data_IF_581765992948
#
_entry.id   IF_581765992948
#
_cell.length_a   1.000
_cell.length_b   1.000
_cell.length_c   1.000
_cell.angle_alpha   90.00
_cell.angle_beta   90.00
_cell.angle_gamma   90.00
#
_symmetry.space_group_name_H-M   'P 1'
#
loop_
_entity.id
_entity.type
_entity.pdbx_description
1 polymer ?
#
# COMPACT_ATOMS: atom_id res chain seq x y z
N UNK A 1 22.75 3.62 -6.92
CA UNK A 1 22.43 4.48 -7.40
C UNK A 1 20.61 4.64 -6.87
N UNK A 2 20.42 5.20 -5.25
CA UNK A 2 19.25 4.22 -4.78
C UNK A 2 18.46 5.98 -4.58
N UNK A 3 17.76 6.76 -5.32
CA UNK A 3 16.74 7.84 -4.87
C UNK A 3 15.86 8.10 -5.77
N UNK A 4 14.84 7.42 -6.10
CA UNK A 4 13.54 7.62 -6.37
C UNK A 4 12.50 7.56 -5.86
N UNK A 5 12.97 7.33 -4.41
CA UNK A 5 11.65 7.69 -3.23
C UNK A 5 12.53 8.45 -2.28
N UNK A 6 12.09 9.28 -1.92
CA UNK A 6 12.92 10.46 -0.99
C UNK A 6 12.15 10.21 0.41
N UNK A 7 11.60 9.36 0.85
CA UNK A 7 11.16 8.84 2.22
C UNK A 7 11.85 9.61 3.70
N UNK A 8 13.47 9.54 3.39
CA UNK A 8 13.76 10.17 4.37
C UNK A 8 14.09 11.19 4.37
N UNK A 9 13.99 12.17 3.59
CA UNK A 9 13.65 13.44 3.42
C UNK A 9 12.82 14.14 3.76
N UNK A 10 11.47 13.56 4.38
CA UNK A 10 10.55 13.68 5.03
C UNK A 10 10.14 13.45 6.21
N UNK A 11 11.22 12.51 6.69
CA UNK A 11 11.36 12.03 8.09
C UNK A 11 12.39 12.14 8.67
N UNK A 12 12.99 13.47 9.29
CA UNK A 12 14.35 13.61 9.59
C UNK A 12 14.04 12.58 10.95
N UNK A 13 15.16 11.99 11.15
CA UNK A 13 15.54 11.36 12.45
C UNK A 13 15.38 12.50 13.87
N UNK A 14 14.70 11.63 14.47
CA UNK A 14 14.72 12.71 16.11
C UNK A 14 15.84 12.90 16.15
N UNK A 15 16.29 14.23 16.24
CA UNK A 15 17.32 14.82 16.92
C UNK A 15 17.17 14.83 18.15
N UNK A 16 18.35 14.05 19.16
CA UNK A 16 17.71 14.39 20.36
C UNK A 16 17.36 15.82 21.08
N UNK A 17 16.08 16.29 21.84
CA UNK A 17 15.51 16.94 22.11
C UNK A 17 16.67 18.28 22.91
N UNK A 18 17.01 19.32 22.46
CA UNK A 18 17.14 20.34 23.19
C UNK A 18 16.08 20.80 23.42
N UNK A 19 15.45 21.16 24.70
CA UNK A 19 14.82 21.86 25.26
C UNK A 19 14.51 23.35 24.79
N UNK A 20 13.27 23.74 24.26
CA UNK A 20 12.57 24.78 23.81
C UNK A 20 12.13 25.24 22.84
N UNK A 21 11.53 24.51 22.17
CA UNK A 21 10.56 24.74 20.91
C UNK A 21 9.10 23.93 21.22
N UNK A 22 7.77 24.91 21.82
CA UNK A 22 6.61 24.39 22.48
C UNK A 22 5.65 23.65 21.20
N UNK A 23 6.30 23.15 19.79
CA UNK A 23 5.19 22.80 18.78
C UNK A 23 5.62 21.24 18.74
N UNK A 24 4.74 20.11 18.79
CA UNK A 24 5.02 19.14 18.53
C UNK A 24 5.22 18.79 17.35
N UNK A 25 5.94 18.16 16.75
CA UNK A 25 6.40 18.19 15.32
C UNK A 25 5.78 16.78 14.90
N UNK A 26 3.92 16.87 14.45
CA UNK A 26 3.51 16.01 14.53
C UNK A 26 4.30 15.25 12.89
N UNK A 27 4.46 13.91 12.92
CA UNK A 27 4.68 13.57 11.64
C UNK A 27 3.72 13.57 10.82
N UNK A 28 3.44 13.85 9.47
CA UNK A 28 2.30 13.59 8.75
C UNK A 28 1.84 12.33 7.98
N UNK A 29 1.89 11.60 9.23
CA UNK A 29 2.31 10.30 9.01
C UNK A 29 1.31 9.75 10.46
N UNK A 30 1.10 10.58 11.10
CA UNK A 30 0.47 10.27 12.56
C UNK A 30 2.09 9.19 13.41
N UNK A 31 1.33 8.44 14.14
CA UNK A 31 1.97 7.59 14.81
C UNK A 31 3.25 6.72 13.82
N UNK A 32 4.54 6.69 13.38
CA UNK A 32 5.24 6.31 12.85
C UNK A 32 5.27 5.18 14.06
N UNK A 33 5.62 3.10 13.48
CA UNK A 33 6.66 2.63 13.72
C UNK A 33 8.24 2.41 14.26
N UNK A 34 8.58 2.29 14.98
CA UNK A 34 10.12 1.72 14.43
C UNK A 34 10.54 1.26 13.38
N UNK A 35 11.51 1.69 12.47
CA UNK A 35 11.88 1.31 11.52
C UNK A 35 11.98 -0.14 11.63
N UNK A 36 11.67 -1.10 10.09
CA UNK A 36 11.93 -2.67 10.30
C UNK A 36 13.30 -2.54 9.99
N UNK A 37 13.88 -3.72 10.74
CA UNK A 37 15.40 -4.25 10.28
C UNK A 37 15.18 -4.94 9.05
N UNK A 38 16.79 -5.11 8.31
CA UNK A 38 16.79 -5.88 7.21
C UNK A 38 16.40 -7.03 7.11
N UNK A 39 16.68 -7.74 8.49
CA UNK A 39 16.20 -9.00 8.82
C UNK A 39 14.84 -9.53 8.53
N UNK A 40 14.26 -8.54 9.55
CA UNK A 40 12.43 -9.31 9.33
C UNK A 40 11.82 -8.54 7.93
N UNK A 41 12.64 -7.45 7.38
CA UNK A 41 11.61 -7.50 5.74
C UNK A 41 12.53 -8.52 5.41
N UNK A 42 13.41 -8.92 5.34
CA UNK A 42 14.26 -10.19 4.33
C UNK A 42 12.91 -11.30 5.02
N UNK A 43 12.64 -12.00 6.03
CA UNK A 43 12.06 -13.27 6.78
C UNK A 43 10.15 -12.65 5.97
N UNK A 44 9.90 -11.41 6.07
CA UNK A 44 8.77 -11.28 5.03
C UNK A 44 8.91 -11.35 3.90
N UNK A 45 9.70 -11.58 3.07
CA UNK A 45 10.27 -11.56 1.58
C UNK A 45 9.79 -13.54 1.24
N UNK A 46 10.81 -13.54 2.37
CA UNK A 46 10.62 -15.33 2.40
C UNK A 46 9.53 -15.86 2.99
N UNK A 47 8.78 -15.44 3.47
CA UNK A 47 7.21 -15.48 4.11
C UNK A 47 6.32 -15.16 3.01
N UNK A 48 6.47 -14.68 2.06
CA UNK A 48 5.62 -14.98 1.36
C UNK A 48 6.62 -15.26 -0.33
N UNK A 49 7.51 -15.63 -0.57
CA UNK A 49 7.81 -16.33 -1.58
C UNK A 49 7.73 -15.46 -2.41
N UNK A 50 8.65 -13.88 -2.74
CA UNK A 50 8.37 -13.01 -3.54
C UNK A 50 9.70 -12.11 -2.71
N UNK A 51 10.01 -11.14 -3.84
CA UNK A 51 10.78 -9.80 -3.31
C UNK A 51 9.39 -8.64 -3.17
N UNK A 52 9.44 -7.89 -2.23
CA UNK A 52 8.50 -6.65 -2.22
C UNK A 52 8.97 -5.75 -2.94
N UNK A 53 8.16 -4.73 -3.59
CA UNK A 53 8.18 -3.49 -4.44
C UNK A 53 9.14 -3.01 -3.78
N UNK A 54 9.84 -2.50 -4.24
CA UNK A 54 11.32 -1.31 -3.85
C UNK A 54 10.45 -0.50 -3.11
N UNK A 55 9.95 0.74 -3.36
CA UNK A 55 9.27 2.09 -3.18
C UNK A 55 7.87 1.10 -1.29
N UNK A 56 7.96 -0.03 -1.22
CA UNK A 56 7.04 -0.51 -0.36
C UNK A 56 8.29 -1.16 0.73
N UNK A 57 9.54 -1.97 0.18
CA UNK A 57 10.65 -2.22 0.81
C UNK A 57 11.20 -1.42 1.43
N UNK A 58 11.65 0.52 0.87
CA UNK A 58 11.95 1.09 1.68
C UNK A 58 11.16 1.89 2.62
N UNK A 59 9.76 2.07 2.66
CA UNK A 59 9.07 2.48 3.35
C UNK A 59 9.36 1.35 4.94
N UNK A 60 9.38 0.07 4.57
CA UNK A 60 9.10 -0.63 5.38
C UNK A 60 10.64 -0.15 6.97
N UNK A 61 11.64 -0.36 5.91
CA UNK A 61 13.36 0.03 5.89
C UNK A 61 12.98 1.40 6.70
N UNK A 62 12.13 2.41 6.68
CA UNK A 62 11.89 4.14 7.12
C UNK A 62 11.14 3.69 8.52
N UNK A 63 9.94 2.86 8.32
CA UNK A 63 9.07 2.74 9.29
C UNK A 63 8.39 1.30 8.82
N UNK A 64 8.05 0.48 10.28
CA UNK A 64 7.29 -0.84 9.92
C UNK A 64 6.03 -0.61 10.52
N UNK A 65 5.47 0.42 9.21
CA UNK A 65 3.82 0.63 9.10
C UNK A 65 3.54 1.80 9.58
N UNK A 66 2.55 2.52 10.18
CA UNK A 66 1.92 3.42 10.02
C UNK A 66 0.47 3.12 12.04
N UNK A 67 0.41 4.05 12.20
CA UNK A 67 -0.85 4.40 12.78
C UNK A 67 -1.36 3.49 13.63
N UNK A 68 -2.55 3.13 14.58
CA UNK A 68 -3.15 2.45 15.91
C UNK A 68 -4.23 1.89 15.74
N UNK A 69 -4.99 2.13 14.32
CA UNK A 69 -6.34 1.65 13.99
C UNK A 69 -7.28 2.31 14.12
N UNK A 70 -7.09 3.73 14.38
CA UNK A 70 -8.09 4.74 14.87
C UNK A 70 -8.39 5.55 13.53
N UNK A 71 -8.70 4.68 12.27
CA UNK A 71 -9.03 5.48 11.02
C UNK A 71 -8.06 4.99 9.69
N UNK A 72 -7.08 5.01 9.70
CA UNK A 72 -6.30 4.45 8.88
C UNK A 72 -4.39 4.22 9.26
N UNK A 73 -4.49 2.65 8.90
CA UNK A 73 -2.97 2.18 9.30
C UNK A 73 -2.70 1.54 7.89
N UNK A 74 -1.19 1.29 7.97
CA UNK A 74 -0.01 0.14 7.52
C UNK A 74 0.56 -0.30 8.11
N UNK A 75 -0.25 -1.98 7.67
CA UNK A 75 0.48 -3.11 8.35
C UNK A 75 2.33 -3.15 8.82
N UNK A 76 2.66 -3.73 9.40
CA UNK A 76 3.97 -3.91 10.08
C UNK A 76 3.94 -5.41 9.87
N UNK A 77 5.16 -5.79 9.48
CA UNK A 77 5.81 -6.66 8.59
C UNK A 77 5.41 -8.05 9.01
N UNK A 78 5.10 -8.38 10.47
CA UNK A 78 4.17 -9.23 10.82
C UNK A 78 3.21 -10.00 10.49
N UNK A 79 2.40 -8.63 10.18
CA UNK A 79 0.91 -8.70 9.55
C UNK A 79 0.18 -8.50 8.31
N UNK A 80 1.23 -8.38 7.72
CA UNK A 80 1.57 -8.36 6.26
C UNK A 80 1.48 -9.41 5.39
N UNK A 81 0.51 -10.00 4.61
CA UNK A 81 0.11 -10.93 4.35
C UNK A 81 -1.10 -10.95 2.97
N UNK A 82 -0.77 -12.08 2.10
CA UNK A 82 -1.83 -12.71 1.42
C UNK A 82 -3.48 -12.19 1.38
N UNK A 83 -4.18 -11.44 0.65
CA UNK A 83 -5.57 -10.90 0.96
C UNK A 83 -6.08 -12.64 1.65
N UNK A 84 -6.19 -12.80 0.47
CA UNK A 84 -6.99 -14.55 0.71
C UNK A 84 -6.51 -15.07 2.02
N UNK A 85 -5.81 -14.89 2.40
CA UNK A 85 -4.95 -15.83 3.93
C UNK A 85 -5.19 -14.72 5.24
N UNK A 86 -5.13 -13.80 4.80
CA UNK A 86 -5.12 -12.71 6.25
C UNK A 86 -6.68 -12.37 6.15
N UNK A 87 -7.51 -12.05 4.85
CA UNK A 87 -8.78 -11.29 4.77
C UNK A 87 -9.84 -12.22 4.00
N UNK A 88 -10.09 -13.27 3.78
CA UNK A 88 -10.80 -14.52 3.23
C UNK A 88 -11.86 -13.60 2.63
N UNK A 89 -12.65 -13.07 3.50
CA UNK A 89 -13.84 -13.10 3.44
C UNK A 89 -14.07 -10.92 1.96
N UNK A 90 -13.00 -10.38 2.73
CA UNK A 90 -13.10 -9.44 1.83
C UNK A 90 -12.50 -10.07 0.18
N UNK A 91 -11.72 -10.90 0.22
CA UNK A 91 -11.11 -11.75 -1.01
C UNK A 91 -12.53 -12.15 -1.75
N UNK A 92 -13.54 -12.73 -1.30
CA UNK A 92 -14.32 -13.44 -2.12
C UNK A 92 -15.03 -12.19 -2.64
N UNK A 93 -15.91 -11.16 -1.29
CA UNK A 93 -16.59 -10.35 -1.41
C UNK A 93 -16.13 -9.22 -3.13
N UNK A 94 -14.83 -9.27 -2.99
CA UNK A 94 -14.12 -8.49 -3.98
C UNK A 94 -13.46 -9.30 -5.25
N UNK A 95 -13.72 -10.45 -4.93
CA UNK A 95 -13.46 -11.24 -6.65
C UNK A 95 -14.17 -10.88 -7.81
N UNK A 96 -14.40 -11.03 -8.55
CA UNK A 96 -15.04 -11.14 -9.68
C UNK A 96 -15.69 -12.55 -9.53
N UNK A 97 -17.34 -13.14 -9.83
CA UNK A 97 -17.91 -14.01 -9.91
C UNK A 97 -17.09 -14.79 -10.67
N UNK A 98 -17.35 -15.85 -10.11
CA UNK A 98 -16.84 -17.55 -10.84
C UNK A 98 -17.89 -17.55 -12.05
N UNK A 99 -18.08 -17.76 -13.11
CA UNK A 99 -18.46 -17.80 -14.24
C UNK A 99 -17.91 -18.07 -15.41
N UNK A 100 -18.49 -19.20 -16.08
CA UNK A 100 -18.18 -19.97 -17.43
C UNK A 100 -17.26 -18.35 -18.69
N UNK A 101 -17.86 -17.55 -18.16
CA UNK A 101 -17.71 -16.58 -18.83
C UNK A 101 -16.55 -15.68 -18.50
N UNK A 102 -15.21 -15.83 -18.38
CA UNK A 102 -14.28 -14.87 -17.71
C UNK A 102 -13.83 -13.66 -18.64
N UNK A 103 -14.78 -12.35 -18.48
CA UNK A 103 -14.69 -11.45 -19.09
C UNK A 103 -13.25 -10.91 -18.27
N UNK A 104 -12.47 -11.06 -18.24
CA UNK A 104 -11.46 -9.78 -17.74
C UNK A 104 -11.63 -8.52 -18.11
N UNK A 105 -10.97 -7.80 -17.51
CA UNK A 105 -11.15 -6.40 -17.90
C UNK A 105 -9.92 -6.28 -19.34
N UNK A 106 -10.14 -5.63 -20.37
CA UNK A 106 -8.86 -5.67 -21.47
C UNK A 106 -8.08 -4.58 -20.82
N UNK A 107 -6.93 -4.97 -21.53
CA UNK A 107 -5.48 -3.82 -21.19
C UNK A 107 -5.98 -2.31 -21.66
N UNK A 108 -6.89 -2.09 -22.76
CA UNK A 108 -6.87 -1.12 -22.97
C UNK A 108 -8.00 0.61 -21.55
N UNK A 109 -8.62 -0.65 -21.07
CA UNK A 109 -9.29 -0.53 -19.85
C UNK A 109 -8.90 -0.46 -18.72
N UNK A 110 -8.19 -1.71 -18.72
CA UNK A 110 -7.35 -1.34 -17.19
C UNK A 110 -5.89 -0.84 -17.06
N UNK A 111 -5.14 -0.59 -18.01
CA UNK A 111 -4.25 0.08 -17.69
C UNK A 111 -3.82 1.72 -17.94
N UNK A 112 -5.45 2.30 -17.73
CA UNK A 112 -5.83 3.79 -17.34
C UNK A 112 -5.54 3.96 -15.79
N UNK A 113 -4.43 5.04 -15.83
CA UNK A 113 -4.13 5.61 -13.94
C UNK A 113 -5.08 6.64 -13.51
N UNK A 114 -4.67 7.58 -12.93
CA UNK A 114 -4.70 9.00 -12.84
C UNK A 114 -6.23 9.11 -12.38
N UNK A 115 -6.41 10.56 -12.99
CA UNK A 115 -7.45 11.17 -13.24
C UNK A 115 -8.47 10.67 -14.07
N UNK A 116 -7.71 9.72 -14.99
CA UNK A 116 -9.18 9.43 -16.15
C UNK A 116 -9.12 7.94 -16.29
N UNK A 117 -9.18 7.50 -14.92
CA UNK A 117 -9.30 5.81 -14.32
C UNK A 117 -10.52 5.75 -13.73
N UNK A 118 -11.59 4.65 -14.42
CA UNK A 118 -12.75 4.45 -13.70
C UNK A 118 -12.22 3.49 -13.14
N UNK A 119 -12.79 3.35 -11.77
CA UNK A 119 -12.21 2.60 -10.30
C UNK A 119 -13.26 0.77 -10.95
N UNK A 120 -14.31 0.94 -11.66
CA UNK A 120 -14.56 -0.24 -12.01
C UNK A 120 -13.84 -0.94 -12.83
N UNK A 121 -13.10 -0.51 -13.54
CA UNK A 121 -12.19 -1.15 -14.39
C UNK A 121 -10.82 -2.76 -13.44
N UNK A 122 -11.25 -2.77 -12.83
CA UNK A 122 -10.70 -3.88 -11.37
C UNK A 122 -10.38 -5.31 -12.39
N UNK A 123 -9.50 -6.22 -11.97
CA UNK A 123 -9.44 -7.73 -12.64
C UNK A 123 -10.17 -8.05 -11.11
N UNK A 124 -11.16 -8.47 -10.82
CA UNK A 124 -11.34 -9.05 -9.37
C UNK A 124 -10.31 -10.28 -9.49
N UNK A 125 -10.42 -11.30 -10.11
CA UNK A 125 -9.56 -12.24 -10.43
C UNK A 125 -8.02 -12.42 -9.91
N UNK A 126 -7.54 -10.83 -9.80
CA UNK A 126 -6.00 -10.47 -9.03
C UNK A 126 -6.60 -10.60 -7.51
N UNK A 127 -7.58 -10.39 -6.72
CA UNK A 127 -8.02 -9.60 -5.58
C UNK A 127 -7.38 -10.87 -4.40
N UNK A 128 -7.62 -11.92 -4.63
CA UNK A 128 -6.95 -13.13 -3.72
C UNK A 128 -5.15 -12.91 -3.62
N UNK A 129 -4.54 -12.84 -4.55
CA UNK A 129 -3.67 -12.57 -5.30
C UNK A 129 -2.79 -11.58 -4.62
N UNK A 130 -3.60 -10.56 -4.01
CA UNK A 130 -2.71 -9.13 -3.60
C UNK A 130 -2.12 -9.22 -2.17
N UNK A 131 -1.20 -8.14 -1.69
CA UNK A 131 -0.58 -8.42 -0.30
C UNK A 131 -1.07 -7.47 0.15
N UNK A 132 -2.84 -7.90 1.26
CA UNK A 132 -2.52 -6.76 2.03
C UNK A 132 -1.38 -5.68 2.99
N UNK A 133 -1.97 -4.72 2.75
CA UNK A 133 -0.51 -3.79 3.43
C UNK A 133 -1.33 -2.72 4.60
N UNK A 134 -2.35 -2.70 4.69
CA UNK A 134 -3.25 -1.57 5.25
C UNK A 134 -4.57 -1.33 5.28
N UNK A 135 -5.28 -1.07 6.19
CA UNK A 135 -6.30 -0.92 6.18
C UNK A 135 -6.61 0.50 6.13
N UNK A 136 -7.57 1.77 5.01
CA UNK A 136 -8.06 2.67 5.17
C UNK A 136 -9.36 3.19 5.12
N UNK A 137 -9.91 3.97 5.75
CA UNK A 137 -11.17 3.65 6.15
C UNK A 137 -11.77 2.66 6.53
N UNK A 138 -13.04 2.57 5.83
CA UNK A 138 -13.55 1.52 5.98
C UNK A 138 -12.94 0.15 4.60
N UNK A 139 -11.57 0.95 4.10
CA UNK A 139 -10.95 0.37 2.65
C UNK A 139 -9.68 -0.45 3.12
N UNK A 140 -8.97 -1.06 2.01
CA UNK A 140 -8.21 -1.78 2.31
C UNK A 140 -6.50 -1.22 1.34
N UNK A 141 -5.55 -1.26 1.91
CA UNK A 141 -4.09 -0.94 0.79
C UNK A 141 -3.68 -2.30 0.63
N UNK A 142 -3.67 -2.64 -1.01
CA UNK A 142 -3.22 -3.96 -1.58
C UNK A 142 -1.56 -3.60 -2.51
N UNK A 143 -1.19 -4.43 -2.50
CA UNK A 143 -0.24 -4.26 -3.90
C UNK A 143 -0.36 -5.95 -4.29
N UNK A 144 -0.80 -5.44 -6.04
CA UNK A 144 -0.76 -6.57 -6.98
C UNK A 144 0.38 -6.85 -7.68
N UNK A 145 1.14 -8.35 -7.24
CA UNK A 145 1.85 -8.89 -7.57
C UNK A 145 1.88 -9.58 -9.46
N UNK A 146 0.49 -9.16 -9.65
CA UNK A 146 0.29 -9.53 -11.36
C UNK A 146 0.51 -8.69 -12.23
N UNK A 147 0.54 -6.97 -11.61
CA UNK A 147 1.30 -6.10 -12.62
C UNK A 147 2.53 -5.58 -12.06
N UNK A 148 3.58 -5.86 -12.90
CA UNK A 148 4.64 -4.86 -12.33
C UNK A 148 5.55 -4.26 -13.48
N UNK A 149 6.01 -3.15 -12.46
CA UNK A 149 6.47 -2.02 -13.48
C UNK A 149 7.92 -2.77 -14.07
N UNK A 150 8.64 -1.96 -15.22
CA UNK A 150 10.30 -2.77 -15.18
C UNK A 150 11.31 -2.43 -14.52
N UNK A 151 10.65 -1.47 -13.35
CA UNK A 151 11.58 -1.12 -12.07
C UNK A 151 11.28 -2.28 -10.95
N UNK A 152 10.41 -2.92 -11.08
CA UNK A 152 10.28 -3.87 -10.03
C UNK A 152 8.78 -3.82 -9.10
N UNK A 153 8.60 -2.28 -9.09
CA UNK A 153 7.29 -1.85 -8.53
C UNK A 153 5.90 -2.72 -8.94
N UNK A 154 5.18 -2.86 -7.62
CA UNK A 154 3.48 -3.64 -8.22
C UNK A 154 2.61 -2.33 -8.07
N UNK A 155 1.79 -2.70 -8.55
CA UNK A 155 1.22 -2.51 -8.88
C UNK A 155 0.15 -2.14 -7.26
N UNK A 156 -0.48 -0.58 -6.80
CA UNK A 156 -0.95 -0.40 -5.72
C UNK A 156 -2.66 -0.30 -5.74
N UNK A 157 -2.92 -0.97 -5.00
CA UNK A 157 -4.88 -0.86 -4.90
C UNK A 157 -5.40 -0.04 -3.54
N UNK A 158 -6.18 0.98 -3.60
CA UNK A 158 -7.36 1.61 -2.76
C UNK A 158 -8.76 0.74 -2.72
N UNK A 159 -9.10 -0.59 -2.31
CA UNK A 159 -10.51 -0.77 -2.02
C UNK A 159 -11.16 -0.54 -0.97
N UNK A 160 -12.49 -0.07 -1.61
CA UNK A 160 -13.33 0.63 -0.43
C UNK A 160 -15.26 0.40 -1.17
N UNK A 161 -15.54 -0.19 0.00
CA UNK A 161 -17.16 -0.50 -0.07
C UNK A 161 -17.99 0.74 -0.48
N UNK A 162 -17.31 1.76 -0.34
CA UNK A 162 -18.21 3.11 -1.26
C UNK A 162 -17.59 3.64 -2.81
N UNK A 163 -16.33 2.98 -3.43
CA UNK A 163 -15.95 3.01 -4.73
C UNK A 163 -16.63 1.33 -5.27
N UNK A 164 -17.12 2.31 -6.63
CA UNK A 164 -17.54 1.01 -7.87
C UNK A 164 -16.36 -0.02 -7.89
N UNK A 165 -15.18 0.01 -7.19
CA UNK A 165 -14.00 -0.87 -7.34
C UNK A 165 -12.75 -0.34 -6.82
N UNK A 166 -11.55 -0.64 -8.04
CA UNK A 166 -10.08 -0.37 -7.56
C UNK A 166 -9.75 0.95 -7.47
N UNK A 167 -9.12 2.08 -6.83
CA UNK A 167 -8.17 2.72 -7.17
C UNK A 167 -7.16 2.41 -7.40
N UNK A 168 -6.67 2.50 -8.53
CA UNK A 168 -5.07 1.84 -8.92
C UNK A 168 -4.29 2.58 -9.12
N UNK A 169 -2.85 2.60 -8.55
CA UNK A 169 -1.63 3.16 -8.72
C UNK A 169 -0.54 2.57 -9.61
N UNK A 170 0.50 3.03 -10.07
CA UNK A 170 1.46 2.29 -10.26
C UNK A 170 2.84 2.19 -9.39
N UNK A 171 2.64 1.92 -8.03
CA UNK A 171 3.29 2.14 -7.19
C UNK A 171 2.67 2.20 -6.22
N UNK A 172 3.11 1.47 -4.63
CA UNK A 172 2.99 1.70 -3.45
C UNK A 172 3.47 3.28 -2.90
N UNK A 173 4.60 3.70 -3.33
CA UNK A 173 4.62 5.19 -3.53
C UNK A 173 3.84 6.30 -3.66
N UNK A 174 2.92 5.63 -5.25
CA UNK A 174 2.06 6.85 -5.67
C UNK A 174 0.95 7.24 -4.92
N UNK A 175 0.28 5.48 -4.69
CA UNK A 175 -0.72 5.12 -3.25
C UNK A 175 -0.98 6.11 -2.40
N UNK A 176 0.91 5.77 -1.60
CA UNK A 176 1.12 6.61 -0.20
C UNK A 176 1.31 8.36 -0.21
N UNK A 177 1.74 8.70 -1.56
CA UNK A 177 1.49 10.24 -1.97
C UNK A 177 0.32 10.15 -2.43
N UNK A 178 -0.71 10.33 -2.67
CA UNK A 178 -2.04 10.40 -2.87
C UNK A 178 -2.60 10.25 -1.87
N UNK A 179 -2.88 9.47 -0.58
CA UNK A 179 -3.23 9.48 0.90
C UNK A 179 -2.42 10.62 1.05
N UNK A 180 -1.74 11.10 1.57
CA UNK A 180 -0.87 11.95 2.06
C UNK A 180 -1.29 13.43 1.30
N UNK A 181 -1.02 13.95 0.19
CA UNK A 181 -1.81 14.85 -0.07
C UNK A 181 -3.21 14.91 -0.28
N UNK A 182 -4.06 14.45 0.03
CA UNK A 182 -5.92 13.97 0.80
C UNK A 182 -5.62 14.64 1.96
N UNK A 183 -5.10 13.92 3.31
CA UNK A 183 -4.90 14.48 4.72
C UNK A 183 -4.68 15.76 4.66
N UNK A 184 -3.47 16.31 3.71
CA UNK A 184 -2.90 17.44 4.39
C UNK A 184 -3.36 18.68 2.76
N UNK A 185 -4.18 18.32 2.17
CA UNK A 185 -4.92 19.37 1.57
C UNK A 185 -5.54 20.35 2.32
N UNK A 186 -5.10 21.24 2.60
CA UNK A 186 -5.42 22.65 3.45
C UNK A 186 -4.84 23.73 2.63
#
# INVERSE_FOLDING_TARGET
MSAQYAWPERFPARHSVTEGSDHPAVSPLGDLHPPATGAEVRDLEERLGVELPPSYRQFLLSANGWGNDDDCCLLRVEAAGWLRDADPSIAESWSAPKPEDSWSVPDELYFVYGQEQDSIHYRGEYVPGTLLIGYWDDGVALLNPHVRTSEGEWEAWHLAPWKPGANRYRSFWDLAMDELRMRYAR
#
